data_IF_218035863879
#
_entry.id   IF_218035863879
#
_cell.length_a   1.000
_cell.length_b   1.000
_cell.length_c   1.000
_cell.angle_alpha   90.00
_cell.angle_beta   90.00
_cell.angle_gamma   90.00
#
_symmetry.space_group_name_H-M   'P 1'
#
loop_
_entity.id
_entity.type
_entity.pdbx_description
1 polymer ?
#
# COMPACT_ATOMS: atom_id res chain seq x y z
N UNK A 1 -16.78 1.97 -3.10
CA UNK A 1 -17.07 1.15 -2.70
C UNK A 1 -18.03 0.37 -2.44
N UNK A 2 -19.49 0.55 -2.78
CA UNK A 2 -20.85 0.18 -2.34
C UNK A 2 -20.57 -1.14 -3.92
N UNK A 3 -20.23 -0.44 -4.95
CA UNK A 3 -19.96 -1.65 -6.27
C UNK A 3 -19.01 -2.31 -6.11
N UNK A 4 -18.01 -2.54 -4.94
CA UNK A 4 -17.20 -3.37 -4.17
C UNK A 4 -18.00 -4.35 -3.50
N UNK A 5 -18.68 -4.02 -2.63
CA UNK A 5 -19.59 -4.93 -1.38
C UNK A 5 -20.29 -5.24 -2.45
N UNK A 6 -20.88 -4.85 -3.24
CA UNK A 6 -21.56 -5.78 -4.05
C UNK A 6 -21.29 -7.12 -4.76
N UNK A 7 -19.82 -7.05 -5.43
CA UNK A 7 -19.24 -7.88 -5.72
C UNK A 7 -18.70 -8.80 -4.89
N UNK A 8 -18.55 -8.94 -3.83
CA UNK A 8 -18.37 -10.10 -2.91
C UNK A 8 -18.91 -11.27 -2.46
N UNK A 9 -18.63 -12.39 -2.80
CA UNK A 9 -19.36 -13.89 -2.48
C UNK A 9 -19.72 -13.62 -1.33
N UNK A 10 -21.18 -14.02 -0.52
CA UNK A 10 -21.47 -14.12 1.07
C UNK A 10 -22.00 -13.00 1.35
N UNK A 11 -21.92 -13.56 2.48
CA UNK A 11 -23.28 -12.09 3.52
C UNK A 11 -21.77 -11.55 4.56
N UNK A 12 -20.99 -12.19 5.28
CA UNK A 12 -20.20 -11.83 6.04
C UNK A 12 -19.51 -10.67 5.72
N UNK A 13 -19.86 -9.97 5.12
CA UNK A 13 -19.05 -8.40 4.89
C UNK A 13 -19.64 -6.89 5.17
N UNK A 14 -18.79 -6.23 5.47
CA UNK A 14 -19.40 -5.17 6.25
C UNK A 14 -18.58 -3.66 5.73
N UNK A 15 -19.11 -3.08 5.35
CA UNK A 15 -18.61 -1.30 5.03
C UNK A 15 -18.43 -0.55 6.12
N UNK A 16 -17.27 0.07 6.00
CA UNK A 16 -17.25 1.09 7.36
C UNK A 16 -16.47 2.13 6.66
N UNK A 17 -17.17 3.26 6.59
CA UNK A 17 -16.50 4.63 5.92
C UNK A 17 -15.27 5.32 6.84
N UNK A 18 -14.20 5.82 6.82
CA UNK A 18 -13.84 6.60 7.61
C UNK A 18 -12.66 7.30 5.96
N UNK A 19 -12.59 8.60 6.95
CA UNK A 19 -11.55 9.60 6.50
C UNK A 19 -9.96 9.69 6.82
N UNK A 20 -9.28 8.71 6.21
CA UNK A 20 -7.79 8.55 6.18
C UNK A 20 -6.70 9.61 6.57
N UNK A 21 -7.41 11.09 6.18
CA UNK A 21 -6.67 12.18 6.56
C UNK A 21 -7.39 12.98 7.79
N UNK A 22 -8.69 12.42 8.77
CA UNK A 22 -8.51 12.49 9.62
C UNK A 22 -8.65 11.41 10.82
N UNK A 23 -7.15 11.56 11.78
CA UNK A 23 -6.78 10.96 12.68
C UNK A 23 -8.29 10.37 13.65
N UNK A 24 -8.88 11.39 14.21
CA UNK A 24 -10.22 11.32 14.75
C UNK A 24 -11.03 10.02 14.78
N UNK A 25 -11.26 10.25 13.06
CA UNK A 25 -12.20 9.54 12.07
C UNK A 25 -11.48 7.75 12.17
N UNK A 26 -10.02 7.73 12.44
CA UNK A 26 -9.74 6.14 12.60
C UNK A 26 -10.23 5.42 14.28
N UNK A 27 -9.82 6.55 15.00
CA UNK A 27 -10.45 5.71 16.55
C UNK A 27 -11.87 5.41 16.42
N UNK A 28 -12.53 6.06 15.70
CA UNK A 28 -14.08 5.39 15.53
C UNK A 28 -14.33 4.10 14.51
N UNK A 29 -13.04 3.96 13.50
CA UNK A 29 -12.97 2.89 13.09
C UNK A 29 -12.14 1.74 13.62
N UNK A 30 -11.47 2.03 14.15
CA UNK A 30 -10.74 0.86 15.24
C UNK A 30 -11.84 0.60 16.25
N UNK A 31 -12.56 1.33 16.94
CA UNK A 31 -13.79 0.90 18.18
C UNK A 31 -14.38 0.02 17.28
N UNK A 32 -14.93 0.05 16.15
CA UNK A 32 -16.24 -0.80 15.67
C UNK A 32 -15.43 -1.85 14.37
N UNK A 33 -14.00 -2.19 14.90
CA UNK A 33 -13.87 -3.57 13.94
C UNK A 33 -13.53 -5.04 15.40
N UNK A 34 -13.56 -5.60 14.95
CA UNK A 34 -13.74 -6.96 15.35
C UNK A 34 -12.02 -7.45 15.82
N UNK A 35 -11.90 -8.29 16.39
CA UNK A 35 -10.15 -8.54 16.45
C UNK A 35 -10.20 -9.54 15.02
N UNK A 36 -8.80 -9.03 14.32
CA UNK A 36 -8.76 -9.23 13.00
C UNK A 36 -7.81 -10.49 12.95
N UNK A 37 -7.61 -11.15 11.77
CA UNK A 37 -5.93 -12.28 11.12
C UNK A 37 -5.02 -11.28 10.10
N UNK A 38 -5.64 -10.32 9.24
CA UNK A 38 -5.33 -9.95 8.60
C UNK A 38 -5.25 -8.25 8.17
N UNK A 39 -4.29 -7.64 7.95
CA UNK A 39 -4.49 -6.23 7.66
C UNK A 39 -4.26 -6.09 6.18
N UNK A 40 -4.84 -5.43 5.41
CA UNK A 40 -4.49 -4.62 3.92
C UNK A 40 -4.30 -3.24 3.87
N UNK A 41 -3.22 -2.24 3.91
CA UNK A 41 -2.71 -0.78 4.10
C UNK A 41 -2.72 -0.52 2.43
N UNK A 42 -4.03 -0.41 1.77
CA UNK A 42 -3.39 0.17 0.59
C UNK A 42 -4.60 1.31 0.21
N UNK A 43 -4.97 2.09 0.67
CA UNK A 43 -5.52 3.39 0.62
C UNK A 43 -3.88 4.25 0.21
N UNK A 44 -4.21 5.68 -0.80
CA UNK A 44 -2.73 6.26 -1.19
C UNK A 44 -3.20 6.66 -1.86
N UNK A 45 -2.36 7.83 -2.35
CA UNK A 45 -2.70 8.88 -3.65
C UNK A 45 -1.26 9.37 -4.06
N UNK A 46 -1.04 10.18 -4.83
CA UNK A 46 0.43 10.33 -5.50
C UNK A 46 -0.24 12.23 -6.14
N UNK A 47 0.35 12.84 -6.39
CA UNK A 47 0.34 14.23 -6.99
C UNK A 47 1.86 14.80 -6.93
N UNK A 48 1.46 14.96 -8.80
CA UNK A 48 3.20 15.33 -9.14
C UNK A 48 3.17 16.96 -9.63
N UNK A 49 4.64 17.46 -8.41
CA UNK A 49 5.06 18.60 -8.54
C UNK A 49 6.58 18.44 -8.35
N UNK A 50 7.33 19.26 -9.48
CA UNK A 50 8.67 19.81 -9.40
C UNK A 50 9.18 20.24 -7.88
N UNK A 51 10.28 19.91 -7.41
CA UNK A 51 10.66 19.56 -6.69
C UNK A 51 10.56 21.65 -5.71
N UNK A 52 10.68 22.63 -6.75
CA UNK A 52 10.54 24.05 -6.48
C UNK A 52 9.52 24.57 -6.86
N UNK A 53 8.78 23.69 -6.83
CA UNK A 53 7.02 24.09 -6.43
C UNK A 53 6.31 23.11 -5.76
N UNK A 54 6.47 22.19 -4.85
CA UNK A 54 6.12 21.40 -4.10
C UNK A 54 5.23 22.78 -2.89
N UNK A 55 4.26 22.45 -2.39
CA UNK A 55 3.93 23.06 -1.50
C UNK A 55 3.81 21.89 -0.07
N UNK A 56 3.79 23.04 1.30
CA UNK A 56 3.95 22.48 2.22
C UNK A 56 2.43 21.72 2.45
N UNK A 57 1.19 22.05 2.10
CA UNK A 57 -0.28 21.73 1.96
C UNK A 57 -0.20 20.08 1.32
N UNK A 58 0.62 19.72 0.45
CA UNK A 58 0.32 19.11 -0.49
C UNK A 58 1.54 17.74 -0.20
N UNK A 59 2.61 17.87 0.71
CA UNK A 59 3.27 17.11 1.32
C UNK A 59 2.92 16.21 2.70
N UNK A 60 2.25 17.62 3.25
CA UNK A 60 1.22 17.23 4.74
C UNK A 60 0.02 15.92 4.53
N UNK A 61 -0.81 16.48 2.87
CA UNK A 61 -1.91 15.77 2.73
C UNK A 61 -1.43 14.29 2.23
N UNK A 62 -0.19 13.87 1.64
CA UNK A 62 0.22 13.01 0.89
C UNK A 62 0.54 11.81 2.02
N UNK A 63 1.51 12.86 2.71
CA UNK A 63 2.01 12.00 4.36
C UNK A 63 0.79 11.42 5.26
N UNK A 64 0.00 12.33 5.30
CA UNK A 64 -1.18 12.09 5.98
C UNK A 64 -1.92 10.61 5.77
N UNK A 65 -2.23 10.65 4.60
CA UNK A 65 -2.65 9.23 3.84
C UNK A 65 -2.31 8.29 3.53
N UNK A 66 -0.75 8.63 2.83
CA UNK A 66 0.41 7.30 2.48
C UNK A 66 1.15 6.78 3.73
N UNK A 67 1.32 7.43 5.01
CA UNK A 67 2.35 6.99 5.38
C UNK A 67 1.79 7.10 7.14
N UNK A 68 1.13 8.16 7.96
CA UNK A 68 1.02 8.47 8.60
C UNK A 68 -0.78 7.83 9.31
N UNK A 69 -1.59 7.81 8.61
CA UNK A 69 -2.96 7.10 8.79
C UNK A 69 -2.49 5.06 8.73
N UNK A 70 -2.13 5.14 7.91
CA UNK A 70 -2.45 3.47 7.94
C UNK A 70 -1.34 2.71 9.10
N UNK A 71 -0.05 3.90 9.50
CA UNK A 71 0.68 3.63 10.91
C UNK A 71 -0.19 4.30 12.07
N UNK A 72 -0.86 4.74 12.02
CA UNK A 72 -1.52 4.97 13.30
C UNK A 72 -2.53 4.29 13.38
N UNK A 73 -3.42 3.56 12.18
CA UNK A 73 -4.42 2.50 12.23
C UNK A 73 -3.48 1.34 12.72
N UNK A 74 -2.94 1.22 12.19
CA UNK A 74 -1.96 -0.50 12.58
C UNK A 74 -1.72 -0.32 14.41
N UNK A 75 -0.89 0.70 14.80
CA UNK A 75 -0.80 1.22 16.32
C UNK A 75 -2.07 1.12 17.00
N UNK A 76 -2.97 1.63 16.47
CA UNK A 76 -4.55 1.75 17.85
C UNK A 76 -4.83 0.49 17.63
N UNK A 77 -5.05 -0.36 16.29
CA UNK A 77 -5.46 -1.46 16.70
C UNK A 77 -4.67 -2.83 17.41
N UNK A 78 -3.26 -2.49 17.32
CA UNK A 78 -2.55 -3.52 18.77
C UNK A 78 -2.44 -2.43 19.96
N UNK A 79 -2.95 -1.81 20.12
CA UNK A 79 -3.31 -0.27 21.43
C UNK A 79 -4.12 -1.15 22.15
N UNK A 80 -5.52 -1.31 21.20
CA UNK A 80 -6.91 -1.86 21.44
C UNK A 80 -6.90 -3.52 21.52
N UNK A 81 -5.52 -4.33 21.42
CA UNK A 81 -5.91 -5.62 21.26
C UNK A 81 -6.67 -6.28 19.77
N UNK A 82 -6.57 -5.59 18.97
CA UNK A 82 -7.42 -6.20 17.94
C UNK A 82 -6.94 -6.82 17.25
N UNK A 83 -5.48 -7.09 17.26
CA UNK A 83 -4.88 -7.94 16.42
C UNK A 83 -4.48 -8.96 16.90
N UNK A 84 -4.65 -10.22 16.29
CA UNK A 84 -4.61 -11.54 16.69
C UNK A 84 -3.26 -12.24 16.46
N UNK A 85 -2.86 -13.14 17.92
CA UNK A 85 -1.49 -13.92 17.79
C UNK A 85 -1.35 -14.49 16.10
N UNK A 86 -0.48 -13.94 15.65
CA UNK A 86 -0.14 -15.33 13.81
C UNK A 86 -0.69 -13.85 12.58
N UNK A 87 -1.26 -12.85 13.21
CA UNK A 87 -2.17 -12.27 12.04
C UNK A 87 -0.58 -11.75 11.27
N UNK A 88 -1.27 -11.51 9.74
CA UNK A 88 -0.06 -10.66 8.99
C UNK A 88 -0.66 -9.46 8.43
N UNK A 89 0.37 -8.83 8.31
CA UNK A 89 -0.56 -7.19 8.05
C UNK A 89 0.98 -6.70 6.70
N UNK A 90 -0.40 -6.18 5.36
CA UNK A 90 0.50 -5.88 4.18
C UNK A 90 -0.13 -4.59 3.91
N UNK A 91 1.50 -3.83 3.70
CA UNK A 91 1.49 -2.43 3.35
C UNK A 91 1.63 -2.31 1.71
N UNK A 92 0.89 -1.47 0.66
CA UNK A 92 1.25 -1.01 0.26
C UNK A 92 2.29 0.03 -0.05
N UNK A 93 3.87 -0.29 -0.08
CA UNK A 93 4.86 0.71 -0.84
C UNK A 93 4.44 0.96 -2.11
N UNK A 94 5.55 1.22 -2.84
CA UNK A 94 5.86 1.14 -4.42
C UNK A 94 7.25 1.17 -4.35
N UNK A 95 7.41 0.98 -6.14
CA UNK A 95 8.91 0.43 -6.33
C UNK A 95 9.48 2.35 -6.34
N UNK A 96 8.81 3.10 -6.11
CA UNK A 96 8.96 4.97 -6.04
C UNK A 96 9.96 4.82 -4.55
N UNK A 97 9.67 3.96 -3.71
CA UNK A 97 9.54 4.02 -2.52
C UNK A 97 10.99 3.88 -2.40
N UNK A 98 11.70 2.46 -3.00
CA UNK A 98 12.80 2.14 -3.14
C UNK A 98 14.00 2.12 -4.05
N UNK A 99 13.69 2.86 -4.87
CA UNK A 99 14.50 3.43 -6.08
C UNK A 99 14.47 3.70 -6.98
N UNK A 100 13.27 3.05 -8.19
CA UNK A 100 12.71 4.00 -9.21
C UNK A 100 11.67 4.47 -8.90
N UNK A 101 11.50 5.81 -9.67
CA UNK A 101 10.99 6.91 -9.33
C UNK A 101 11.02 8.14 -10.45
N UNK A 102 10.32 8.77 -10.62
CA UNK A 102 9.74 9.70 -11.97
C UNK A 102 10.04 11.28 -11.56
N UNK A 103 10.33 12.47 -12.49
CA UNK A 103 10.31 13.64 -12.37
C UNK A 103 8.90 14.10 -11.54
N UNK A 104 9.08 14.55 -10.78
CA UNK A 104 7.76 15.19 -10.24
C UNK A 104 7.30 14.34 -8.92
N UNK A 105 8.03 13.02 -8.85
CA UNK A 105 7.08 12.30 -7.58
C UNK A 105 7.45 12.14 -6.19
N UNK A 106 8.28 13.26 -6.09
CA UNK A 106 9.27 13.62 -4.72
C UNK A 106 8.51 13.27 -3.40
N UNK A 107 7.18 13.85 -3.01
CA UNK A 107 6.15 13.53 -1.86
C UNK A 107 5.78 12.44 -2.16
N UNK A 108 5.70 11.63 -3.21
CA UNK A 108 4.86 10.32 -3.30
C UNK A 108 6.14 9.34 -2.65
N UNK A 109 7.16 9.52 -3.48
CA UNK A 109 8.82 8.67 -2.98
C UNK A 109 8.66 8.44 -1.80
N UNK A 110 9.01 9.74 -1.09
CA UNK A 110 8.98 10.15 0.04
C UNK A 110 8.16 9.18 1.52
N UNK A 111 6.90 9.35 0.67
CA UNK A 111 5.41 8.66 1.37
C UNK A 111 5.85 7.52 1.73
N UNK A 112 6.26 6.84 0.77
CA UNK A 112 6.17 5.13 0.20
C UNK A 112 7.09 4.59 0.65
N UNK A 113 8.58 5.49 0.50
CA UNK A 113 10.14 5.07 1.23
C UNK A 113 9.58 4.92 3.13
N UNK A 114 8.96 5.75 3.65
CA UNK A 114 8.48 5.64 4.80
C UNK A 114 7.99 4.30 5.45
N UNK A 115 7.11 3.85 4.25
CA UNK A 115 6.44 2.71 4.67
C UNK A 115 7.65 1.69 4.66
N UNK A 116 8.55 1.83 3.65
CA UNK A 116 9.55 0.11 3.41
C UNK A 116 10.32 0.07 4.26
N UNK A 117 10.68 1.62 4.85
CA UNK A 117 11.91 1.52 6.09
C UNK A 117 10.99 1.14 7.55
N UNK A 118 9.58 1.89 7.41
CA UNK A 118 8.89 1.19 9.31
C UNK A 118 8.65 -0.23 9.16
N UNK A 119 8.29 -0.74 8.36
CA UNK A 119 7.76 -2.40 8.30
C UNK A 119 8.84 -3.09 8.90
N UNK A 120 10.29 -2.91 8.76
CA UNK A 120 11.51 -3.57 8.95
C UNK A 120 11.38 -3.05 10.89
N UNK A 121 11.08 -2.36 11.47
CA UNK A 121 11.36 -1.96 12.47
C UNK A 121 10.27 -3.02 13.14
N UNK A 122 9.09 -2.47 12.97
CA UNK A 122 7.48 -3.05 13.00
C UNK A 122 7.47 -4.75 13.48
N UNK A 123 7.92 -5.33 12.24
CA UNK A 123 8.51 -6.75 11.93
C UNK A 123 9.44 -7.23 13.29
N UNK A 124 10.40 -6.50 13.58
CA UNK A 124 11.35 -7.14 14.37
C UNK A 124 10.06 -7.44 15.90
N UNK A 125 10.05 -6.19 16.40
CA UNK A 125 9.48 -6.13 17.30
C UNK A 125 7.94 -6.93 17.46
N UNK A 126 7.34 -7.28 16.74
CA UNK A 126 6.30 -7.98 16.21
C UNK A 126 6.43 -9.60 16.57
N UNK A 127 7.30 -10.02 16.32
CA UNK A 127 8.20 -11.44 15.86
C UNK A 127 7.58 -12.22 17.16
N UNK A 128 7.91 -11.85 17.94
CA UNK A 128 7.33 -12.72 19.51
C UNK A 128 6.13 -13.05 19.63
N UNK A 129 5.17 -12.29 18.40
CA UNK A 129 3.86 -12.11 18.44
C UNK A 129 3.37 -13.30 17.50
N UNK A 130 4.35 -13.71 16.81
CA UNK A 130 4.31 -14.47 16.06
C UNK A 130 3.31 -13.35 14.45
N UNK A 131 3.40 -12.21 14.98
CA UNK A 131 3.05 -11.04 13.40
C UNK A 131 3.63 -10.96 12.71
N UNK A 132 3.41 -11.09 11.37
CA UNK A 132 4.25 -10.77 10.24
C UNK A 132 3.74 -9.38 9.40
N UNK A 133 5.10 -8.75 9.38
CA UNK A 133 4.02 -7.17 8.60
C UNK A 133 5.45 -7.09 7.48
N UNK A 134 4.93 -7.34 6.18
CA UNK A 134 5.28 -7.35 5.18
C UNK A 134 4.67 -5.63 4.29
N UNK A 135 5.68 -5.49 3.07
CA UNK A 135 5.08 -4.45 1.66
C UNK A 135 5.25 -5.12 0.65
N UNK A 136 3.97 -4.83 -0.04
CA UNK A 136 4.47 -5.14 -1.39
C UNK A 136 4.81 -3.63 -2.19
N UNK A 137 5.70 -4.07 -2.95
CA UNK A 137 6.15 -2.90 -4.24
C UNK A 137 6.02 -2.71 -5.34
N UNK A 138 4.44 -2.34 -6.11
CA UNK A 138 4.37 -2.32 -7.60
C UNK A 138 5.12 -1.12 -7.76
N UNK A 139 5.80 -1.66 -9.42
CA UNK A 139 5.78 -0.34 -10.10
C UNK A 139 4.68 0.31 -10.85
N UNK A 140 4.28 0.14 -12.20
CA UNK A 140 3.15 0.38 -12.98
C UNK A 140 2.13 -0.14 -12.72
N UNK A 141 1.14 -0.08 -12.41
CA UNK A 141 -0.47 -1.38 -12.65
C UNK A 141 -1.20 -0.80 -12.79
N UNK A 142 -2.37 -1.03 -14.56
CA UNK A 142 -3.10 -0.67 -15.05
C UNK A 142 -4.20 -0.45 -14.07
N UNK A 143 -4.22 0.65 -13.59
CA UNK A 143 -5.88 0.82 -13.01
C UNK A 143 -6.27 2.30 -13.63
N UNK A 144 -7.55 2.51 -13.49
CA UNK A 144 -7.95 4.39 -13.73
C UNK A 144 -6.95 5.49 -13.55
N UNK A 145 -6.08 4.95 -12.85
CA UNK A 145 -5.19 6.24 -12.51
C UNK A 145 -4.55 6.54 -14.17
N UNK A 146 -4.77 5.76 -14.94
CA UNK A 146 -3.57 5.81 -16.25
C UNK A 146 -4.66 6.54 -16.99
N UNK A 147 -6.07 6.55 -16.85
CA UNK A 147 -7.22 7.02 -18.11
C UNK A 147 -7.33 8.50 -17.83
N UNK A 148 -6.55 9.21 -16.82
CA UNK A 148 -6.75 10.57 -16.11
C UNK A 148 -5.70 11.25 -16.58
N UNK A 149 -4.90 10.88 -17.01
CA UNK A 149 -3.02 11.50 -17.11
C UNK A 149 -2.96 12.56 -18.40
N UNK A 150 -2.22 13.03 -18.49
CA UNK A 150 -1.68 13.66 -20.00
C UNK A 150 -0.79 12.91 -20.47
N UNK A 151 -0.61 11.78 -20.61
CA UNK A 151 0.16 10.70 -20.98
C UNK A 151 -0.19 9.98 -21.96
N UNK A 152 0.12 9.90 -23.37
CA UNK A 152 -0.66 8.94 -25.14
C UNK A 152 -0.49 7.94 -24.59
N UNK A 153 -1.22 7.14 -25.95
CA UNK A 153 -1.42 5.86 -25.37
C UNK A 153 -0.14 5.51 -25.87
N UNK A 154 0.25 6.04 -26.91
CA UNK A 154 1.69 5.78 -27.67
C UNK A 154 2.79 5.84 -26.23
N UNK A 155 3.15 6.93 -25.77
CA UNK A 155 3.86 7.29 -24.35
C UNK A 155 3.88 5.44 -23.31
N UNK A 156 2.81 5.27 -23.26
CA UNK A 156 2.41 4.34 -23.01
C UNK A 156 2.91 2.69 -23.06
N UNK A 157 3.05 3.03 -24.59
CA UNK A 157 3.44 1.73 -24.96
C UNK A 157 4.66 1.79 -25.19
N UNK A 158 5.50 3.09 -25.43
CA UNK A 158 6.85 3.07 -25.30
C UNK A 158 7.30 2.83 -23.56
N UNK A 159 6.81 3.31 -23.04
CA UNK A 159 7.06 2.74 -21.28
C UNK A 159 6.78 1.36 -21.14
N UNK A 160 6.04 1.03 -21.56
CA UNK A 160 6.04 -0.62 -21.33
C UNK A 160 7.29 -1.64 -21.77
N UNK A 161 7.93 -1.15 -22.72
CA UNK A 161 8.79 -1.68 -23.50
C UNK A 161 10.00 -1.60 -22.47
N UNK A 162 9.99 -1.42 -21.10
CA UNK A 162 11.04 -1.42 -20.32
C UNK A 162 10.76 -2.29 -19.30
N UNK A 163 9.57 -3.03 -19.52
CA UNK A 163 9.48 -4.18 -19.08
C UNK A 163 9.66 -5.33 -19.34
N UNK A 164 10.72 -5.94 -18.64
CA UNK A 164 11.20 -7.34 -19.21
C UNK A 164 9.41 -8.12 -19.70
N UNK A 165 8.80 -7.72 -18.59
CA UNK A 165 7.42 -8.97 -19.09
C UNK A 165 6.85 -8.33 -20.44
N UNK A 166 6.66 -6.99 -20.74
CA UNK A 166 6.20 -6.73 -21.93
C UNK A 166 5.04 -5.53 -21.84
N UNK A 167 4.97 -5.63 -20.45
CA UNK A 167 3.54 -4.93 -19.76
C UNK A 167 3.56 -4.50 -18.30
N UNK A 168 2.67 -3.06 -18.22
CA UNK A 168 2.39 -3.32 -17.09
C UNK A 168 1.65 -4.21 -15.89
N UNK A 169 1.54 -4.53 -14.75
CA UNK A 169 0.97 -5.45 -13.55
C UNK A 169 -0.54 -4.98 -13.82
N UNK A 170 -1.15 -6.23 -13.66
CA UNK A 170 -2.72 -6.11 -13.17
C UNK A 170 -3.18 -5.96 -12.33
N UNK A 171 -4.24 -5.24 -11.42
CA UNK A 171 -5.06 -5.25 -10.28
C UNK A 171 -4.63 -6.56 -9.58
N UNK A 172 -5.01 -7.90 -9.85
CA UNK A 172 -4.90 -9.43 -9.64
C UNK A 172 -3.30 -9.41 -9.58
N UNK A 173 -2.38 -9.55 -10.52
CA UNK A 173 -0.98 -9.70 -9.91
C UNK A 173 -0.85 -8.76 -8.85
N UNK A 174 -1.42 -8.15 -8.24
CA UNK A 174 -1.25 -7.49 -6.69
C UNK A 174 -2.04 -7.92 -5.47
N UNK A 175 -2.92 -8.39 -6.03
CA UNK A 175 -4.00 -9.27 -5.01
C UNK A 175 -3.57 -10.35 -4.76
N UNK A 176 -2.95 -11.14 -6.04
CA UNK A 176 -2.16 -12.31 -5.34
C UNK A 176 -1.17 -12.66 -4.67
N UNK A 177 -0.32 -11.47 -4.89
CA UNK A 177 0.76 -11.41 -3.71
C UNK A 177 0.29 -10.75 -2.26
N UNK A 178 -0.61 -9.73 -1.95
CA UNK A 178 -1.30 -9.76 -1.07
C UNK A 178 -1.67 -10.63 -0.23
N UNK A 179 -2.65 -11.59 -1.08
CA UNK A 179 -3.30 -12.91 -0.80
C UNK A 179 -1.93 -14.21 -0.13
N UNK A 180 -0.72 -14.04 -0.78
CA UNK A 180 0.52 -14.84 -0.54
C UNK A 180 0.91 -14.39 0.87
N UNK A 181 0.89 -13.37 0.59
CA UNK A 181 1.54 -12.50 2.38
C UNK A 181 0.68 -12.71 3.30
N UNK A 182 -0.53 -12.74 2.99
CA UNK A 182 -1.61 -12.59 4.28
C UNK A 182 -1.89 -14.20 4.54
N UNK A 183 -1.25 -15.36 3.53
CA UNK A 183 -1.41 -16.81 3.63
C UNK A 183 -0.91 -17.25 4.54
N UNK A 184 -0.56 -18.87 4.78
CA UNK A 184 0.31 -19.12 5.84
C UNK A 184 1.31 -20.18 5.20
N UNK A 185 1.01 -19.48 3.61
CA UNK A 185 2.38 -19.95 2.61
C UNK A 185 3.36 -19.01 2.58
N UNK A 186 3.16 -17.92 3.12
CA UNK A 186 4.27 -16.72 3.45
C UNK A 186 4.92 -17.00 4.92
N UNK A 187 4.41 -18.04 5.57
CA UNK A 187 4.63 -18.65 7.24
C UNK A 187 6.08 -18.06 7.74
N UNK A 188 7.11 -17.89 6.49
CA UNK A 188 8.61 -17.97 7.12
C UNK A 188 9.02 -16.23 6.33
N UNK A 189 8.10 -15.33 6.15
CA UNK A 189 8.36 -14.14 5.79
C UNK A 189 7.59 -13.08 5.93
N UNK A 190 8.76 -11.95 6.81
CA UNK A 190 8.84 -10.58 7.49
C UNK A 190 9.13 -10.08 6.80
N UNK A 191 9.02 -8.60 7.19
CA UNK A 191 10.03 -7.33 7.25
C UNK A 191 10.21 -7.28 6.16
N UNK A 192 9.68 -7.90 4.62
CA UNK A 192 9.99 -7.96 3.68
C UNK A 192 9.46 -6.45 2.48
N UNK A 193 10.20 -6.31 1.74
CA UNK A 193 9.72 -5.42 0.58
C UNK A 193 9.66 -6.42 0.00
N UNK A 194 8.34 -6.74 -0.85
CA UNK A 194 8.18 -7.79 -1.89
C UNK A 194 7.68 -6.50 -3.32
N UNK A 195 9.27 -6.63 -4.59
CA UNK A 195 8.84 -6.24 -5.95
C UNK A 195 8.03 -6.93 -6.27
N UNK A 196 7.21 -6.03 -6.86
CA UNK A 196 6.57 -6.67 -8.09
C UNK A 196 6.15 -5.36 -9.28
N UNK A 197 7.21 -5.53 -10.69
CA UNK A 197 7.59 -4.77 -11.33
C UNK A 197 7.79 -5.16 -12.68
N UNK A 198 7.07 -6.30 -12.51
CA UNK A 198 7.55 -7.13 -14.70
C UNK A 198 9.31 -7.37 -14.77
N UNK A 199 9.96 -7.19 -13.96
CA UNK A 199 11.48 -7.03 -13.72
C UNK A 199 12.07 -5.96 -14.41
N UNK A 200 11.63 -4.24 -14.37
CA UNK A 200 11.89 -3.55 -14.66
C UNK A 200 13.30 -3.07 -13.85
N UNK A 201 13.18 -3.59 -12.59
CA UNK A 201 14.75 -3.37 -11.99
C UNK A 201 15.76 -4.36 -12.15
N UNK A 202 15.93 -5.11 -13.12
CA UNK A 202 16.98 -6.16 -13.45
C UNK A 202 17.92 -5.46 -14.56
N UNK A 203 17.68 -4.53 -15.12
CA UNK A 203 18.43 -3.70 -15.98
C UNK A 203 19.22 -2.70 -15.55
#
# INVERSE_FOLDING_TARGET
MKETLEQLEGDDHCMILCNLADTLAIDGLVSNLPEIHGLVNNAGFTKLSLLQFVKEEDLKSIFQVNTIAPVLLFQKLLKKKKIKKGASIVFTSSMAGLGCTSVGNSMYTASKGAISAYIKTAALELAPKSIRINAICPAMVNTGILEGGSVTKEQLKEDMKQYPLGRYGDPYDIAWAMIYLLSDASSWITGTNLILDGGLTLK
#
